data_IF_894504517935
#
_entry.id   IF_894504517935
#
_cell.length_a   1.000
_cell.length_b   1.000
_cell.length_c   1.000
_cell.angle_alpha   90.00
_cell.angle_beta   90.00
_cell.angle_gamma   90.00
#
_symmetry.space_group_name_H-M   'P 1'
#
loop_
_entity.id
_entity.type
_entity.pdbx_description
1 polymer ?
#
# COMPACT_ATOMS: atom_id res chain seq x y z
N UNK A 1 -29.58 13.04 -34.52
CA UNK A 1 -29.39 11.97 -35.46
C UNK A 1 -28.51 12.07 -36.39
N UNK A 2 -27.26 11.29 -36.31
CA UNK A 2 -25.83 11.76 -37.30
C UNK A 2 -25.89 11.17 -38.65
N UNK A 3 -25.68 11.82 -39.61
CA UNK A 3 -25.68 10.83 -40.89
C UNK A 3 -24.41 10.81 -41.57
N UNK A 4 -23.76 9.75 -42.31
CA UNK A 4 -22.24 10.17 -42.95
C UNK A 4 -20.98 9.31 -42.14
N UNK A 5 -21.68 8.39 -41.43
CA UNK A 5 -20.46 7.38 -40.42
C UNK A 5 -20.58 6.24 -41.78
N UNK A 6 -19.28 5.65 -42.03
CA UNK A 6 -18.95 4.54 -42.60
C UNK A 6 -19.39 3.54 -42.35
N UNK A 7 -20.47 2.53 -43.16
CA UNK A 7 -21.28 1.25 -42.82
C UNK A 7 -19.53 0.32 -42.21
N UNK A 8 -19.01 0.02 -41.05
CA UNK A 8 -18.69 -0.79 -40.43
C UNK A 8 -19.05 -2.15 -40.50
N UNK A 9 -18.59 -3.19 -41.39
CA UNK A 9 -18.66 -4.84 -41.37
C UNK A 9 -18.36 -5.09 -40.18
N UNK A 10 -18.74 -5.58 -39.68
CA UNK A 10 -18.89 -6.22 -38.31
C UNK A 10 -18.24 -7.86 -38.98
N UNK A 11 -16.95 -8.33 -38.40
CA UNK A 11 -16.66 -10.08 -38.60
C UNK A 11 -17.90 -10.59 -37.60
N UNK A 12 -18.64 -11.75 -38.39
CA UNK A 12 -19.43 -12.19 -37.10
C UNK A 12 -18.06 -13.52 -36.01
N UNK A 13 -17.01 -12.75 -35.87
CA UNK A 13 -16.00 -13.30 -34.93
C UNK A 13 -16.05 -12.70 -33.62
N UNK A 14 -15.13 -13.18 -32.73
CA UNK A 14 -14.62 -12.78 -31.49
C UNK A 14 -13.42 -11.80 -32.02
N UNK A 15 -13.58 -10.44 -31.44
CA UNK A 15 -12.86 -9.30 -31.72
C UNK A 15 -11.74 -9.76 -30.77
N UNK A 16 -10.26 -9.35 -31.34
CA UNK A 16 -8.95 -9.79 -30.22
C UNK A 16 -9.21 -8.34 -29.40
N UNK A 17 -9.17 -7.40 -29.99
CA UNK A 17 -8.94 -5.95 -29.35
C UNK A 17 -10.40 -5.90 -28.08
N UNK A 18 -11.52 -6.21 -28.64
CA UNK A 18 -12.96 -6.34 -27.42
C UNK A 18 -12.19 -7.27 -26.71
N UNK A 19 -11.57 -8.63 -26.96
CA UNK A 19 -11.34 -9.95 -25.60
C UNK A 19 -10.50 -9.28 -24.93
N UNK A 20 -9.27 -8.48 -25.74
CA UNK A 20 -7.91 -8.04 -24.37
C UNK A 20 -8.80 -6.63 -23.28
N UNK A 21 -9.51 -6.08 -24.47
CA UNK A 21 -9.87 -4.84 -23.61
C UNK A 21 -10.99 -4.61 -22.99
N UNK A 22 -11.76 -6.38 -23.03
CA UNK A 22 -12.77 -6.53 -21.82
C UNK A 22 -12.75 -7.72 -21.17
N UNK A 23 -11.51 -8.06 -21.46
CA UNK A 23 -10.80 -9.22 -19.82
C UNK A 23 -11.63 -9.24 -18.85
N UNK A 24 -12.27 -10.00 -18.23
CA UNK A 24 -12.66 -9.49 -17.01
C UNK A 24 -11.05 -10.02 -15.99
N UNK A 25 -10.93 -9.31 -15.14
CA UNK A 25 -9.99 -9.35 -14.26
C UNK A 25 -10.28 -11.10 -13.63
N UNK A 26 -9.38 -11.30 -13.53
CA UNK A 26 -9.52 -13.31 -12.67
C UNK A 26 -9.49 -12.71 -11.21
N UNK A 27 -10.57 -13.07 -10.77
CA UNK A 27 -10.53 -13.31 -8.95
C UNK A 27 -9.38 -13.76 -9.19
N UNK A 28 -8.40 -12.40 -7.65
CA UNK A 28 -7.43 -13.08 -7.30
C UNK A 28 -7.75 -13.98 -6.28
N UNK A 29 -7.05 -15.57 -5.95
CA UNK A 29 -7.51 -16.00 -4.85
C UNK A 29 -7.35 -15.86 -3.75
N UNK A 30 -8.69 -15.68 -3.19
CA UNK A 30 -8.55 -15.21 -1.89
C UNK A 30 -7.76 -16.42 -0.90
N UNK A 31 -6.62 -17.16 -1.39
CA UNK A 31 -6.11 -17.90 -0.33
C UNK A 31 -6.53 -17.27 1.44
N UNK A 32 -6.39 -17.87 2.40
CA UNK A 32 -6.46 -17.42 3.58
C UNK A 32 -5.97 -16.46 3.62
N UNK A 33 -6.26 -15.14 4.12
CA UNK A 33 -5.54 -14.20 5.11
C UNK A 33 -5.06 -14.54 6.01
N UNK A 34 -3.57 -14.28 5.51
CA UNK A 34 -2.83 -15.05 6.91
C UNK A 34 -2.87 -13.38 7.77
N UNK A 35 -3.35 -13.81 8.94
CA UNK A 35 -3.03 -12.48 9.66
C UNK A 35 -1.85 -13.36 11.12
N UNK A 36 -1.12 -12.30 11.54
CA UNK A 36 -0.23 -12.05 12.37
C UNK A 36 -1.44 -12.60 13.66
N UNK A 37 -0.45 -13.61 15.08
CA UNK A 37 -0.93 -14.27 15.73
C UNK A 37 -0.89 -13.59 17.24
N UNK A 38 0.59 -12.75 17.15
CA UNK A 38 0.74 -12.30 18.23
C UNK A 38 1.51 -10.93 17.72
N UNK A 39 1.54 -10.09 18.97
CA UNK A 39 2.00 -8.44 18.46
C UNK A 39 3.63 -8.77 17.65
N UNK A 40 3.92 -7.55 17.02
CA UNK A 40 4.98 -7.72 15.96
C UNK A 40 5.23 -9.22 15.11
N UNK A 41 4.54 -10.09 14.98
CA UNK A 41 4.80 -11.35 14.27
C UNK A 41 4.79 -10.47 12.88
N UNK A 42 3.97 -9.52 12.58
CA UNK A 42 3.98 -8.89 11.07
C UNK A 42 3.92 -7.16 11.22
N UNK A 43 4.83 -6.00 10.79
CA UNK A 43 4.31 -5.01 10.90
C UNK A 43 4.48 -4.56 9.52
N UNK A 44 3.40 -3.63 9.25
CA UNK A 44 3.56 -2.71 7.58
C UNK A 44 3.86 -1.74 7.84
N UNK A 45 4.61 -1.08 6.86
CA UNK A 45 5.55 -0.17 6.85
C UNK A 45 4.64 0.63 5.24
N UNK A 46 4.52 1.75 5.45
CA UNK A 46 3.88 2.74 4.57
C UNK A 46 4.34 3.95 4.72
N UNK A 47 4.76 5.23 3.57
CA UNK A 47 5.45 6.17 3.28
C UNK A 47 3.98 7.05 2.43
N UNK A 48 3.64 7.98 3.41
CA UNK A 48 2.77 8.85 1.99
C UNK A 48 2.93 10.07 2.14
N UNK A 49 2.89 10.74 0.94
CA UNK A 49 3.95 11.82 0.61
C UNK A 49 4.39 12.25 -0.98
N UNK A 50 4.86 13.21 -1.17
CA UNK A 50 5.24 14.71 -0.51
C UNK A 50 3.46 14.65 -0.52
N UNK A 51 3.02 15.67 0.23
CA UNK A 51 1.39 16.08 0.42
C UNK A 51 2.05 17.55 -0.01
N UNK A 52 1.22 18.01 -0.70
CA UNK A 52 1.03 19.68 -1.11
C UNK A 52 1.31 20.25 -0.43
N UNK A 53 0.30 20.87 0.80
CA UNK A 53 0.37 21.47 1.94
C UNK A 53 1.34 21.04 3.09
N UNK A 54 2.44 21.73 3.52
CA UNK A 54 2.98 21.12 5.08
C UNK A 54 2.34 20.51 6.41
N UNK A 55 2.68 20.07 6.67
CA UNK A 55 1.84 20.24 8.57
C UNK A 55 2.39 21.41 8.76
N UNK A 56 1.67 21.58 10.12
CA UNK A 56 2.44 22.43 11.17
C UNK A 56 4.08 22.85 11.16
N UNK A 57 4.44 21.40 11.28
CA UNK A 57 5.49 21.37 11.79
C UNK A 57 6.94 21.42 10.21
N UNK A 58 6.27 21.33 8.85
CA UNK A 58 6.65 21.71 8.09
C UNK A 58 7.23 20.06 7.42
N UNK A 59 6.07 18.98 7.51
CA UNK A 59 6.68 17.98 7.56
C UNK A 59 5.69 17.53 6.14
N UNK A 60 6.28 17.11 4.78
CA UNK A 60 5.47 16.52 3.78
C UNK A 60 4.75 15.12 3.35
N UNK A 61 5.59 14.26 4.64
CA UNK A 61 5.67 12.84 4.55
C UNK A 61 4.78 12.29 5.59
N UNK A 62 4.30 11.12 5.75
CA UNK A 62 3.86 10.72 7.07
C UNK A 62 4.57 9.28 6.73
N UNK A 63 4.70 8.84 7.75
CA UNK A 63 5.86 7.48 7.59
C UNK A 63 4.78 6.76 8.88
N UNK A 64 4.05 5.10 8.78
CA UNK A 64 3.54 4.59 9.24
C UNK A 64 3.97 3.27 9.85
N UNK A 65 3.79 3.07 10.85
CA UNK A 65 4.18 1.62 11.25
C UNK A 65 3.11 1.04 11.76
N UNK A 66 2.71 -0.31 11.31
CA UNK A 66 0.72 -0.84 11.69
C UNK A 66 1.29 -2.64 12.03
N UNK A 67 1.09 -2.74 13.44
CA UNK A 67 1.33 -3.92 14.12
C UNK A 67 0.09 -4.70 13.71
N UNK A 68 -0.07 -5.72 13.27
CA UNK A 68 -1.22 -6.43 12.28
C UNK A 68 -1.47 -7.13 12.96
N UNK A 69 -1.20 -7.53 14.20
CA UNK A 69 -2.15 -8.36 15.65
C UNK A 69 -3.34 -7.22 15.24
N UNK A 70 -2.50 -6.40 16.76
CA UNK A 70 -3.31 -5.46 17.16
C UNK A 70 -3.62 -4.37 16.78
N UNK A 71 -3.73 -4.37 15.69
CA UNK A 71 -3.74 -2.62 14.51
C UNK A 71 -3.16 -1.47 15.28
N UNK A 72 -2.31 -1.62 16.62
CA UNK A 72 -1.82 -1.20 16.81
C UNK A 72 -0.61 0.09 15.93
N UNK A 73 -1.00 1.58 15.63
CA UNK A 73 -0.43 2.50 14.56
C UNK A 73 0.52 3.22 15.06
N UNK A 74 1.91 3.78 14.67
CA UNK A 74 2.59 4.52 14.93
C UNK A 74 2.91 5.33 13.97
N UNK A 75 2.99 6.89 14.11
CA UNK A 75 2.73 7.66 13.17
C UNK A 75 4.00 8.86 13.10
N UNK A 76 4.80 8.89 12.15
CA UNK A 76 5.85 9.82 12.31
C UNK A 76 5.33 10.99 10.94
N UNK A 77 5.83 12.48 11.33
CA UNK A 77 5.57 13.01 10.38
C UNK A 77 7.54 14.02 9.86
N UNK A 78 7.25 13.36 8.57
CA UNK A 78 8.55 13.57 8.02
C UNK A 78 8.84 15.00 6.76
N UNK A 79 9.70 15.65 7.14
CA UNK A 79 10.17 16.40 6.14
C UNK A 79 10.92 16.19 5.18
N UNK A 80 11.43 14.84 5.27
CA UNK A 80 12.39 14.28 3.76
C UNK A 80 12.14 13.12 3.88
N UNK A 81 12.02 12.42 2.77
CA UNK A 81 11.53 10.80 2.77
C UNK A 81 12.84 9.78 3.25
N UNK A 82 13.94 10.51 3.24
CA UNK A 82 15.11 9.66 3.74
C UNK A 82 15.49 9.43 5.16
N UNK A 83 14.52 9.99 5.81
CA UNK A 83 14.65 10.45 7.85
C UNK A 83 13.43 9.11 7.75
N UNK A 84 13.12 7.94 7.22
CA UNK A 84 12.54 7.03 7.39
C UNK A 84 13.62 5.82 8.19
N UNK A 85 14.87 5.91 7.85
CA UNK A 85 15.38 4.60 8.18
C UNK A 85 15.36 5.24 10.07
N UNK A 86 15.98 6.09 10.21
CA UNK A 86 16.26 6.89 11.34
C UNK A 86 14.72 6.41 12.56
N UNK A 87 13.47 7.05 12.13
CA UNK A 87 12.46 6.95 12.22
C UNK A 87 12.06 5.42 12.87
N UNK A 88 12.62 4.36 11.67
CA UNK A 88 12.38 3.05 11.60
C UNK A 88 13.08 2.24 12.85
N UNK A 89 14.64 3.03 13.63
CA UNK A 89 15.34 2.54 14.50
C UNK A 89 14.77 3.16 15.75
N UNK A 90 14.11 4.17 15.80
CA UNK A 90 13.37 4.76 17.01
C UNK A 90 12.40 3.77 17.17
N UNK A 91 11.12 3.50 16.35
CA UNK A 91 9.98 2.82 16.54
C UNK A 91 10.53 1.20 16.55
N UNK A 92 11.80 0.32 16.10
CA UNK A 92 11.56 -0.24 16.88
C UNK A 92 12.05 -1.20 17.96
N UNK A 93 13.50 0.16 18.42
CA UNK A 93 13.59 -0.10 20.13
C UNK A 93 12.37 0.41 20.77
N UNK A 94 11.45 1.27 20.81
CA UNK A 94 10.32 1.52 21.53
C UNK A 94 9.26 0.31 21.49
N UNK A 95 9.10 -0.26 20.53
CA UNK A 95 7.95 -1.45 19.88
C UNK A 95 8.86 -2.46 20.84
N UNK A 96 9.52 -2.93 20.31
CA UNK A 96 10.32 -4.14 21.03
C UNK A 96 10.52 -3.95 22.01
N UNK A 97 10.78 -2.94 22.83
CA UNK A 97 10.60 -2.60 24.16
C UNK A 97 9.26 -3.05 25.09
N UNK A 98 8.35 -2.52 24.78
CA UNK A 98 6.97 -2.31 24.91
C UNK A 98 6.54 -3.37 24.60
N UNK A 99 6.62 -4.46 24.03
CA UNK A 99 5.68 -5.72 23.97
C UNK A 99 6.62 -6.73 24.21
N UNK A 100 7.66 -6.05 24.71
CA UNK A 100 8.96 -7.71 25.21
C UNK A 100 9.41 -8.65 24.21
N UNK A 101 9.43 -8.49 22.93
CA UNK A 101 9.10 -9.18 21.62
C UNK A 101 9.98 -8.26 20.55
N UNK A 102 10.45 -9.22 19.51
CA UNK A 102 10.98 -8.59 18.64
C UNK A 102 10.22 -8.51 17.35
N UNK A 103 10.45 -7.83 16.42
CA UNK A 103 9.73 -7.52 15.17
C UNK A 103 10.08 -8.47 13.98
N UNK A 104 9.47 -9.63 14.03
CA UNK A 104 9.55 -11.04 13.37
C UNK A 104 9.95 -10.34 11.43
N UNK A 105 8.47 -9.95 10.97
CA UNK A 105 8.65 -9.15 9.77
C UNK A 105 8.16 -8.29 9.44
N UNK A 106 9.02 -6.91 8.71
CA UNK A 106 8.43 -6.15 8.38
C UNK A 106 8.12 -5.61 6.55
N UNK A 107 6.99 -5.23 6.64
CA UNK A 107 6.50 -5.26 4.90
C UNK A 107 6.43 -3.97 4.66
N UNK A 108 6.85 -3.74 2.85
CA UNK A 108 6.79 -2.70 2.76
C UNK A 108 6.08 -2.35 1.94
N UNK A 109 5.79 -1.20 0.62
CA UNK A 109 5.26 -1.41 -0.01
C UNK A 109 5.98 -1.34 -1.64
N UNK A 110 7.71 -1.23 -1.23
CA UNK A 110 8.76 -0.76 -2.16
C UNK A 110 8.62 0.45 -2.29
N UNK A 111 8.12 1.39 -2.00
CA UNK A 111 8.03 2.84 -2.39
C UNK A 111 9.38 3.79 -2.97
#
# INVERSE_FOLDING_TARGET
MVNGLPRVKFSKGLCEGCTLGKHPEKNFDKGKSWRATRPLDLVHNNVSGPFPSPSFTRALYVLTFIDDYSRYTWVYFLKLKFEVFEHFQDFKALAEKQAERSIKVLRTDNG
#
